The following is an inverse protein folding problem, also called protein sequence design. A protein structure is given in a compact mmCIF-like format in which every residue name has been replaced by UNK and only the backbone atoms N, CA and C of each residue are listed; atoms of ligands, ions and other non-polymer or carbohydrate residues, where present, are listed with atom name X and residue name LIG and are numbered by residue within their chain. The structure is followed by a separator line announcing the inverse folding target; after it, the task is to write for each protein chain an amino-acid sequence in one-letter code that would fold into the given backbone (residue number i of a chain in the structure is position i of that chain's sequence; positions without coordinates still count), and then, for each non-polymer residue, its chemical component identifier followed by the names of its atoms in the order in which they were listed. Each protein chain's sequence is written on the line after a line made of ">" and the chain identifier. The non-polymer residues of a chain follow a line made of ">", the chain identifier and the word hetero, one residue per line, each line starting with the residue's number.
data_IF_496391903654
#
_entry.id   IF_496391903654
#
_cell.length_a   1.000
_cell.length_b   1.000
_cell.length_c   1.000
_cell.angle_alpha   90.00
_cell.angle_beta   90.00
_cell.angle_gamma   90.00
#
_symmetry.space_group_name_H-M   'P 1'
#
loop_
_entity.id
_entity.type
_entity.pdbx_description
1 polymer ?
#
# COMPACT_ATOMS: atom_id res chain seq x y z
N UNK A 1 1.09 5.83 -21.67
CA UNK A 1 0.85 4.75 -20.04
C UNK A 1 1.57 3.82 -20.14
N UNK A 2 2.77 3.58 -19.73
CA UNK A 2 3.79 2.24 -19.98
C UNK A 2 3.04 1.45 -18.71
N UNK A 3 2.50 -0.30 -18.74
CA UNK A 3 1.92 -0.90 -17.63
C UNK A 3 3.43 -1.37 -17.00
N UNK A 4 3.01 -1.77 -15.48
CA UNK A 4 4.06 -2.50 -14.70
C UNK A 4 4.64 -2.87 -15.61
N UNK A 5 6.11 -3.37 -15.09
CA UNK A 5 6.44 -4.50 -15.13
C UNK A 5 7.46 -4.94 -14.36
N UNK A 6 6.69 -6.41 -13.79
CA UNK A 6 8.01 -7.19 -13.41
C UNK A 6 9.21 -7.17 -13.40
N UNK A 7 9.84 -7.13 -11.72
CA UNK A 7 11.16 -7.32 -11.90
C UNK A 7 11.38 -8.66 -12.43
N UNK A 8 13.09 -9.31 -12.41
CA UNK A 8 13.50 -9.89 -13.32
C UNK A 8 13.14 -11.37 -13.01
N UNK A 9 12.28 -12.70 -13.71
CA UNK A 9 12.08 -13.97 -12.92
C UNK A 9 13.07 -15.20 -13.46
N UNK A 10 14.29 -15.30 -13.30
CA UNK A 10 15.03 -16.08 -14.48
C UNK A 10 14.24 -17.66 -13.81
N UNK A 11 14.83 -18.57 -14.90
CA UNK A 11 13.79 -19.85 -15.07
C UNK A 11 14.73 -20.69 -15.24
N UNK A 12 15.84 -20.64 -15.26
CA UNK A 12 16.94 -21.28 -16.31
C UNK A 12 18.11 -21.71 -15.12
N UNK A 13 18.25 -21.62 -13.57
CA UNK A 13 19.15 -21.57 -12.48
C UNK A 13 18.32 -21.85 -11.00
N UNK A 14 19.64 -22.01 -10.35
CA UNK A 14 19.10 -21.41 -8.99
C UNK A 14 19.95 -19.87 -8.77
N UNK A 15 18.78 -19.17 -8.48
CA UNK A 15 19.39 -18.08 -8.44
C UNK A 15 18.96 -17.13 -6.43
N UNK A 16 19.60 -16.66 -5.93
CA UNK A 16 19.18 -15.84 -4.62
C UNK A 16 18.85 -14.35 -5.40
N UNK A 17 18.07 -14.62 -5.16
CA UNK A 17 16.48 -13.34 -5.61
C UNK A 17 16.36 -12.31 -4.49
N UNK A 18 16.87 -10.98 -4.70
CA UNK A 18 17.36 -9.48 -4.19
C UNK A 18 16.05 -8.92 -4.76
N UNK A 19 15.46 -9.02 -5.58
CA UNK A 19 14.60 -8.07 -6.39
C UNK A 19 13.28 -8.30 -5.68
N UNK A 20 12.15 -7.86 -6.12
CA UNK A 20 10.46 -7.78 -5.64
C UNK A 20 10.55 -7.83 -4.11
N UNK A 21 11.73 -7.84 -3.66
CA UNK A 21 11.09 -8.01 -1.93
C UNK A 21 10.67 -8.79 -1.20
N UNK A 22 10.32 -9.98 -1.59
CA UNK A 22 9.90 -11.36 -1.72
C UNK A 22 10.90 -11.69 -0.03
N UNK A 23 9.92 -12.01 0.73
CA UNK A 23 10.20 -13.15 1.77
C UNK A 23 10.68 -14.52 1.76
N UNK A 24 12.08 -14.58 2.13
CA UNK A 24 12.99 -15.50 1.69
C UNK A 24 12.37 -16.72 2.81
N UNK A 25 11.39 -16.58 3.99
CA UNK A 25 11.07 -17.51 4.65
C UNK A 25 9.44 -18.28 4.36
N UNK A 26 9.39 -19.50 4.34
CA UNK A 26 7.92 -20.30 4.00
C UNK A 26 7.06 -19.55 5.25
N UNK A 27 5.53 -19.55 4.97
CA UNK A 27 4.72 -19.25 5.98
C UNK A 27 4.65 -20.64 6.97
N UNK A 28 4.25 -20.25 7.96
CA UNK A 28 4.04 -21.18 9.54
C UNK A 28 3.31 -22.59 9.12
N UNK A 29 3.77 -23.45 9.51
CA UNK A 29 2.98 -24.82 8.96
C UNK A 29 1.25 -24.91 9.45
N UNK A 30 0.95 -24.08 10.80
CA UNK A 30 -0.07 -23.42 11.06
C UNK A 30 -0.76 -23.00 9.53
N UNK A 31 -0.86 -21.54 8.72
CA UNK A 31 -1.17 -21.67 8.06
C UNK A 31 -1.02 -22.25 6.63
N UNK A 32 -0.14 -22.95 6.38
CA UNK A 32 -0.15 -23.98 5.13
C UNK A 32 -1.47 -25.59 5.72
N UNK A 33 -1.76 -25.62 6.69
CA UNK A 33 -2.71 -26.87 7.60
C UNK A 33 -4.10 -26.01 6.79
N UNK A 34 -4.11 -24.80 7.63
CA UNK A 34 -5.11 -23.79 7.14
C UNK A 34 -6.14 -23.82 5.80
N UNK A 35 -4.88 -23.63 4.96
CA UNK A 35 -4.84 -23.54 3.58
C UNK A 35 -5.59 -24.98 3.03
N UNK A 36 -4.78 -25.69 3.17
CA UNK A 36 -5.06 -27.57 2.51
C UNK A 36 -6.40 -27.81 3.33
N UNK A 37 -7.43 -27.16 4.57
CA UNK A 37 -8.20 -27.80 4.95
C UNK A 37 -9.50 -26.73 4.12
N UNK A 38 -9.14 -25.89 3.80
CA UNK A 38 -9.81 -24.77 3.61
C UNK A 38 -10.61 -24.80 1.41
N UNK A 39 -9.14 -25.78 0.88
CA UNK A 39 -8.95 -26.38 -0.14
C UNK A 39 -10.48 -27.81 0.24
N UNK A 40 -11.20 -27.66 -0.01
CA UNK A 40 -12.55 -28.55 -0.16
C UNK A 40 -13.86 -28.41 -0.89
N UNK A 41 -15.01 -29.00 -0.91
CA UNK A 41 -16.47 -28.35 -1.75
C UNK A 41 -16.91 -27.82 -1.86
N UNK A 42 -16.69 -25.99 -0.17
CA UNK A 42 -17.37 -25.07 -0.44
C UNK A 42 -16.43 -24.14 -1.44
N UNK A 43 -15.08 -24.49 -2.11
CA UNK A 43 -15.14 -23.52 -2.86
C UNK A 43 -15.80 -23.38 -4.43
N UNK A 44 -17.00 -23.98 -4.23
CA UNK A 44 -17.87 -23.89 -4.90
C UNK A 44 -18.96 -22.68 -4.62
N UNK A 45 -19.10 -22.43 -3.57
CA UNK A 45 -19.88 -21.32 -3.04
C UNK A 45 -19.15 -19.90 -3.27
N UNK A 46 -20.08 -18.76 -3.37
CA UNK A 46 -19.41 -17.52 -3.35
C UNK A 46 -19.12 -16.92 -2.34
N UNK A 47 -18.05 -16.66 -2.06
CA UNK A 47 -17.22 -16.28 -0.83
C UNK A 47 -18.12 -14.83 0.21
N UNK A 48 -17.79 -14.35 1.38
CA UNK A 48 -18.10 -13.84 1.87
C UNK A 48 -17.48 -12.43 1.11
N UNK A 49 -18.60 -11.29 0.70
CA UNK A 49 -17.98 -10.03 0.15
C UNK A 49 -17.26 -9.22 0.72
N UNK A 50 -17.03 -9.33 2.16
CA UNK A 50 -16.43 -8.16 2.74
C UNK A 50 -15.43 -8.91 4.02
N UNK A 51 -15.03 -10.39 3.28
CA UNK A 51 -13.99 -11.10 4.00
C UNK A 51 -14.51 -10.23 6.13
N UNK A 52 -15.64 -10.77 6.32
CA UNK A 52 -16.38 -10.39 7.81
C UNK A 52 -14.93 -11.14 8.80
N UNK A 53 -14.82 -12.91 8.71
CA UNK A 53 -13.97 -13.73 9.79
C UNK A 53 -12.81 -12.88 9.70
N UNK A 54 -12.31 -12.38 8.54
CA UNK A 54 -10.73 -12.01 8.71
C UNK A 54 -10.86 -10.35 9.36
N UNK A 55 -11.38 -9.45 8.43
CA UNK A 55 -11.88 -8.25 9.37
C UNK A 55 -12.35 -8.31 10.73
N UNK A 56 -12.83 -9.45 11.31
CA UNK A 56 -12.93 -9.20 12.75
C UNK A 56 -11.70 -9.55 13.87
N UNK A 57 -11.24 -10.60 12.75
CA UNK A 57 -10.04 -10.99 13.95
C UNK A 57 -8.88 -9.87 13.26
N UNK A 58 -8.81 -9.33 12.56
CA UNK A 58 -7.83 -8.29 12.34
C UNK A 58 -7.96 -7.03 13.28
N UNK A 59 -9.29 -7.11 13.36
CA UNK A 59 -9.54 -6.04 13.93
C UNK A 59 -9.55 -6.32 15.72
N UNK A 60 -9.47 -7.44 16.08
CA UNK A 60 -9.24 -8.17 17.49
C UNK A 60 -7.42 -8.05 18.01
N UNK A 61 -6.22 -8.16 16.89
CA UNK A 61 -5.32 -8.32 17.23
C UNK A 61 -4.95 -6.42 16.97
N UNK A 62 -5.35 -5.51 15.85
CA UNK A 62 -5.48 -4.27 16.04
C UNK A 62 -5.83 -3.61 17.40
N UNK A 63 -6.98 -4.09 17.84
CA UNK A 63 -7.57 -3.23 19.21
C UNK A 63 -8.54 -2.29 18.45
N UNK A 64 -9.25 -2.76 17.39
CA UNK A 64 -10.16 -1.40 16.68
C UNK A 64 -11.34 -2.26 16.27
N UNK A 65 -12.01 -1.85 15.42
CA UNK A 65 -13.51 -2.32 15.17
C UNK A 65 -13.40 -2.60 13.89
N UNK A 66 -14.36 -3.74 13.43
CA UNK A 66 -14.16 -4.36 12.13
C UNK A 66 -14.55 -4.14 11.16
N UNK A 67 -15.48 -2.48 11.43
CA UNK A 67 -16.15 -1.35 10.94
C UNK A 67 -14.54 -0.76 10.29
N UNK A 68 -13.72 -0.43 10.50
CA UNK A 68 -12.90 0.11 10.39
C UNK A 68 -11.67 -0.60 9.37
N UNK A 69 -12.18 -2.05 9.29
CA UNK A 69 -11.04 -2.40 8.43
C UNK A 69 -11.56 -3.27 6.95
N UNK A 70 -10.63 -2.96 6.14
CA UNK A 70 -11.23 -3.14 4.74
C UNK A 70 -10.17 -4.31 4.12
N UNK A 71 -10.57 -5.24 3.32
CA UNK A 71 -10.01 -6.30 2.87
C UNK A 71 -9.73 -6.26 1.65
N UNK A 72 -8.15 -6.13 0.76
CA UNK A 72 -8.37 -6.40 -0.73
C UNK A 72 -7.34 -7.13 -0.61
N UNK A 73 -7.01 -7.55 -2.20
CA UNK A 73 -5.75 -8.44 -2.50
C UNK A 73 -4.49 -7.61 -2.92
N UNK A 74 -3.95 -7.24 -1.66
CA UNK A 74 -2.93 -6.81 -0.80
C UNK A 74 -3.08 -5.35 -1.23
N UNK A 75 -1.99 -4.47 -1.01
CA UNK A 75 -2.03 -3.21 -0.76
C UNK A 75 -2.25 -2.63 -2.05
N UNK A 76 -1.51 -2.69 -3.41
CA UNK A 76 -2.10 -2.14 -4.47
C UNK A 76 -3.70 -2.30 -5.20
N UNK A 77 -4.54 -3.29 -4.54
CA UNK A 77 -5.87 -2.98 -4.82
C UNK A 77 -6.60 -2.12 -3.63
N UNK A 78 -6.52 -2.04 -2.24
CA UNK A 78 -6.62 -0.91 -1.69
C UNK A 78 -6.16 0.36 -2.14
N UNK A 79 -4.87 0.90 -2.48
CA UNK A 79 -4.78 1.76 -3.07
C UNK A 79 -5.22 1.94 -4.41
N UNK A 80 -5.90 1.58 -5.06
CA UNK A 80 -6.20 1.12 -6.59
C UNK A 80 -7.82 1.92 -5.73
N UNK A 81 -8.67 1.35 -4.90
CA UNK A 81 -10.13 1.48 -4.21
C UNK A 81 -9.84 2.99 -3.79
N UNK A 82 -8.90 3.39 -2.81
CA UNK A 82 -8.43 4.41 -2.27
C UNK A 82 -8.46 5.88 -3.50
N UNK A 83 -7.70 6.22 -4.25
CA UNK A 83 -7.92 6.77 -5.45
C UNK A 83 -8.90 6.86 -6.22
N UNK A 84 -9.90 5.70 -6.64
CA UNK A 84 -10.80 5.70 -7.04
C UNK A 84 -12.33 6.15 -6.21
N UNK A 85 -12.08 6.30 -5.05
CA UNK A 85 -13.22 6.98 -4.24
C UNK A 85 -13.12 8.20 -3.32
N UNK A 86 -11.93 8.75 -3.83
CA UNK A 86 -11.35 10.23 -3.32
C UNK A 86 -10.58 11.23 -3.90
N UNK A 87 -10.31 10.93 -5.64
CA UNK A 87 -9.80 11.33 -5.85
C UNK A 87 -10.50 11.32 -7.77
N UNK A 88 -10.45 12.53 -8.67
CA UNK A 88 -11.26 12.66 -9.79
C UNK A 88 -10.38 12.96 -10.85
N UNK A 89 -11.13 13.39 -11.88
CA UNK A 89 -10.31 14.22 -12.95
C UNK A 89 -9.99 15.58 -12.51
N UNK A 90 -8.98 16.09 -12.91
CA UNK A 90 -7.90 17.30 -12.12
C UNK A 90 -7.64 17.16 -10.61
N UNK A 91 -7.83 16.20 -9.96
CA UNK A 91 -7.62 16.40 -8.31
C UNK A 91 -6.26 16.43 -8.52
N UNK A 92 -5.78 17.20 -7.32
CA UNK A 92 -4.63 16.64 -7.16
C UNK A 92 -4.16 15.16 -5.96
N UNK A 93 -3.12 14.17 -6.64
CA UNK A 93 -2.60 13.63 -5.82
C UNK A 93 -1.20 13.54 -5.43
N UNK A 94 -1.00 13.64 -3.87
CA UNK A 94 0.46 13.71 -3.10
C UNK A 94 1.52 12.55 -3.26
N UNK A 95 2.67 12.87 -3.54
CA UNK A 95 3.41 12.26 -2.94
C UNK A 95 4.98 12.15 -2.74
N UNK A 96 6.00 11.24 -2.26
CA UNK A 96 7.50 11.58 -1.96
C UNK A 96 7.76 10.96 -3.09
N UNK A 97 8.94 11.55 -3.73
CA UNK A 97 9.20 11.25 -4.63
C UNK A 97 11.34 11.14 -4.45
N UNK A 98 12.01 9.82 -4.77
CA UNK A 98 11.29 8.26 -5.44
C UNK A 98 10.54 7.72 -4.10
N UNK A 99 9.66 7.11 -4.64
CA UNK A 99 8.66 5.94 -4.08
C UNK A 99 7.97 5.10 -4.86
N UNK A 100 6.85 4.47 -4.52
CA UNK A 100 6.74 3.44 -4.85
C UNK A 100 5.60 4.04 -6.08
N UNK A 101 5.98 3.79 -7.54
CA UNK A 101 5.68 4.39 -8.82
C UNK A 101 4.10 4.04 -8.91
N UNK A 102 3.38 3.07 -8.27
CA UNK A 102 2.08 3.09 -8.43
C UNK A 102 1.05 3.95 -8.37
N UNK A 103 1.38 4.81 -7.01
CA UNK A 103 0.63 6.13 -7.22
C UNK A 103 0.79 7.11 -8.37
N UNK A 104 1.40 7.59 -8.70
CA UNK A 104 1.31 8.51 -9.93
C UNK A 104 0.63 7.47 -11.02
N UNK A 105 0.55 6.12 -11.35
CA UNK A 105 0.20 5.33 -12.00
C UNK A 105 -1.28 5.30 -12.15
N UNK A 106 -1.74 5.38 -10.77
CA UNK A 106 -3.77 5.27 -10.27
C UNK A 106 -3.74 6.98 -10.54
N UNK A 107 -3.19 7.66 -10.11
CA UNK A 107 -3.61 9.04 -10.56
C UNK A 107 -3.85 9.65 -11.56
N UNK A 108 -2.68 9.35 -12.90
CA UNK A 108 -2.82 9.47 -14.22
C UNK A 108 -4.24 8.23 -14.29
N UNK A 109 -4.32 7.02 -14.05
CA UNK A 109 -5.48 6.34 -14.25
C UNK A 109 -6.71 7.14 -14.10
N UNK A 110 -7.42 8.25 -13.19
CA UNK A 110 -7.97 8.65 -12.47
C UNK A 110 -8.07 10.16 -13.50
N UNK A 111 -7.51 10.39 -14.52
CA UNK A 111 -7.24 11.83 -15.11
C UNK A 111 -6.77 12.90 -14.29
N UNK A 112 -5.91 12.43 -12.57
CA UNK A 112 -5.70 13.48 -11.48
C UNK A 112 -4.59 13.74 -12.10
N UNK A 113 -3.86 14.80 -11.38
CA UNK A 113 -2.85 15.35 -11.13
C UNK A 113 -1.88 15.13 -10.23
N UNK A 114 -0.99 14.11 -10.82
CA UNK A 114 0.26 13.51 -9.90
C UNK A 114 1.24 14.82 -9.46
N UNK A 115 1.16 14.85 -8.21
CA UNK A 115 2.37 15.90 -7.73
C UNK A 115 3.32 14.86 -6.41
N UNK A 116 3.93 14.65 -7.67
CA UNK A 116 5.61 14.21 -7.24
C UNK A 116 6.42 15.50 -6.67
N UNK A 117 6.78 15.15 -5.35
CA UNK A 117 7.66 15.67 -4.46
C UNK A 117 8.96 15.33 -3.81
N UNK A 118 9.70 15.90 -4.22
CA UNK A 118 11.36 15.23 -4.03
C UNK A 118 11.71 15.24 -2.77
N UNK A 119 12.32 14.16 -2.19
CA UNK A 119 12.97 14.18 -0.89
C UNK A 119 14.06 14.71 -0.82
N UNK A 120 14.12 15.03 0.41
CA UNK A 120 15.95 15.92 0.19
C UNK A 120 16.70 14.70 0.00
N UNK A 121 17.81 15.59 0.22
CA UNK A 121 19.23 14.28 0.05
C UNK A 121 19.40 13.48 1.22
N UNK A 122 19.35 13.51 2.50
CA UNK A 122 18.68 13.08 3.41
C UNK A 122 17.83 11.98 3.58
N UNK A 123 16.59 12.03 2.44
CA UNK A 123 15.50 10.98 2.57
C UNK A 123 14.21 11.25 3.51
N UNK A 124 14.46 12.49 4.06
CA UNK A 124 13.41 13.71 4.36
C UNK A 124 12.56 14.59 3.93
N UNK A 125 11.24 14.08 4.32
CA UNK A 125 10.27 15.07 3.73
C UNK A 125 10.52 16.60 3.79
N UNK A 126 10.18 17.82 2.54
CA UNK A 126 10.94 19.08 2.74
C UNK A 126 9.62 19.49 3.34
N UNK A 127 9.97 20.99 3.26
CA UNK A 127 9.51 21.90 4.24
C UNK A 127 7.78 21.83 3.37
N UNK A 128 7.87 22.27 2.50
CA UNK A 128 6.81 22.32 1.17
C UNK A 128 6.23 20.94 0.94
N UNK A 129 6.30 19.87 1.62
CA UNK A 129 5.72 18.46 1.37
C UNK A 129 4.07 18.48 0.95
N UNK A 130 3.53 19.81 2.17
CA UNK A 130 1.89 20.11 1.87
C UNK A 130 1.10 20.76 0.65
N UNK A 131 0.95 20.04 -0.25
CA UNK A 131 0.46 20.52 -1.36
C UNK A 131 -1.26 20.75 -1.05
N UNK A 132 -1.73 22.08 -1.42
CA UNK A 132 -3.38 22.63 -0.61
C UNK A 132 -3.95 22.03 -1.98
N UNK A 133 -5.42 22.00 -1.44
CA UNK A 133 -6.53 21.27 -1.93
C UNK A 133 -5.83 19.83 -2.93
N UNK A 134 -4.71 19.25 -1.95
CA UNK A 134 -4.74 18.00 -1.97
C UNK A 134 -5.60 16.84 -2.29
N UNK A 135 -6.45 16.20 -3.06
CA UNK A 135 -7.44 14.68 -2.20
C UNK A 135 -6.91 14.11 -1.54
N UNK A 136 -5.22 13.84 -2.16
CA UNK A 136 -4.74 12.29 -1.83
C UNK A 136 -3.45 12.70 -1.79
N UNK A 137 -3.03 12.48 -0.34
CA UNK A 137 -1.55 12.45 -0.33
C UNK A 137 -0.93 10.63 0.62
N UNK A 138 0.15 10.32 -0.23
CA UNK A 138 0.54 9.02 -0.33
C UNK A 138 1.90 9.34 0.37
N UNK A 139 2.02 8.59 1.47
CA UNK A 139 3.52 8.32 2.52
C UNK A 139 3.73 6.99 2.45
N UNK A 140 4.75 6.20 2.13
CA UNK A 140 5.28 4.70 1.89
C UNK A 140 5.90 4.52 3.30
N UNK A 141 5.73 3.93 4.42
CA UNK A 141 6.37 4.12 5.57
C UNK A 141 6.42 2.75 6.53
N UNK A 142 7.93 2.17 6.00
CA UNK A 142 9.33 2.44 5.46
C UNK A 142 8.53 2.43 3.60
N UNK A 143 9.27 3.48 3.68
CA UNK A 143 9.55 4.45 2.12
C UNK A 143 9.90 2.81 1.21
N UNK A 144 9.73 2.91 -0.05
CA UNK A 144 10.04 1.78 -1.28
C UNK A 144 11.08 2.84 -2.24
N UNK A 145 12.06 2.96 -2.91
CA UNK A 145 13.32 1.88 -2.34
C UNK A 145 14.11 1.73 -1.28
N UNK A 146 13.90 3.33 -0.56
CA UNK A 146 15.12 3.44 0.15
C UNK A 146 15.25 3.08 1.89
N UNK A 147 13.88 2.35 2.29
CA UNK A 147 14.00 1.71 3.00
C UNK A 147 14.05 2.87 4.42
N UNK A 148 13.65 4.24 4.47
CA UNK A 148 13.61 5.17 5.29
C UNK A 148 12.28 5.32 6.05
N UNK A 149 12.38 5.79 7.03
CA UNK A 149 11.09 5.85 7.81
C UNK A 149 10.93 7.11 8.20
N UNK A 150 9.59 7.47 8.16
CA UNK A 150 9.23 9.29 8.38
C UNK A 150 8.80 8.76 10.05
N UNK A 151 8.71 9.52 11.28
CA UNK A 151 8.48 9.04 12.70
C UNK A 151 6.39 9.75 12.42
N UNK A 152 6.15 8.71 13.48
CA UNK A 152 4.35 8.81 14.11
C UNK A 152 4.49 10.36 13.99
N UNK A 153 5.70 11.34 14.66
CA UNK A 153 5.00 12.47 14.96
C UNK A 153 5.02 13.26 13.91
N UNK A 154 5.39 12.82 13.39
CA UNK A 154 6.09 13.75 11.34
C UNK A 154 4.81 13.65 10.92
N UNK A 155 4.40 12.35 10.62
CA UNK A 155 2.90 11.74 10.03
C UNK A 155 1.78 12.57 10.67
N UNK A 156 1.81 12.54 11.90
CA UNK A 156 1.18 12.94 12.90
C UNK A 156 0.44 14.61 12.37
N UNK A 157 1.76 15.26 12.38
CA UNK A 157 1.69 16.92 11.58
C UNK A 157 1.29 16.96 10.46
N UNK A 158 1.80 16.20 9.53
CA UNK A 158 1.13 15.86 8.40
C UNK A 158 -0.40 15.85 7.95
N UNK A 159 -0.37 14.51 8.82
CA UNK A 159 -2.44 14.28 8.85
C UNK A 159 -2.78 15.95 9.02
N UNK A 160 -2.67 16.82 10.02
CA UNK A 160 -3.18 18.10 10.92
C UNK A 160 -3.43 18.66 9.85
N UNK A 161 -2.42 18.83 9.01
CA UNK A 161 -2.26 19.79 7.43
C UNK A 161 -2.72 19.76 6.30
N UNK A 162 -2.82 18.50 6.33
CA UNK A 162 -4.16 17.96 4.79
C UNK A 162 -4.82 18.36 4.83
N UNK A 163 -5.61 18.82 3.62
CA UNK A 163 -7.00 19.05 2.65
C UNK A 163 -7.89 17.91 2.75
N UNK A 164 -6.99 16.79 2.03
CA UNK A 164 -7.34 15.42 2.39
C UNK A 164 -7.11 14.24 2.69
N UNK A 165 -6.95 13.21 2.50
CA UNK A 165 -6.97 11.94 3.24
C UNK A 165 -5.34 12.20 3.08
N UNK A 166 -4.50 11.69 4.29
CA UNK A 166 -3.54 11.42 4.27
C UNK A 166 -3.31 9.55 4.26
N UNK A 167 -3.05 8.88 3.52
CA UNK A 167 -2.50 7.42 3.27
C UNK A 167 -1.26 6.53 3.82
N UNK A 168 -0.95 6.08 4.83
CA UNK A 168 0.18 5.42 5.02
C UNK A 168 0.54 4.06 4.60
N UNK A 169 1.30 3.96 3.72
CA UNK A 169 1.56 2.79 2.88
C UNK A 169 2.51 1.85 3.78
N UNK A 170 2.18 0.79 4.50
CA UNK A 170 2.55 0.13 5.48
C UNK A 170 3.04 -1.51 5.21
N UNK A 171 3.51 -1.78 3.70
CA UNK A 171 3.03 -2.76 3.13
C UNK A 171 4.58 -3.25 3.57
N UNK A 172 5.71 -2.77 4.03
CA UNK A 172 6.88 -2.68 4.36
C UNK A 172 7.33 -2.96 6.19
N UNK A 173 6.16 -2.19 6.95
CA UNK A 173 6.26 -2.44 8.32
C UNK A 173 6.50 -3.42 9.09
N UNK A 174 6.68 -4.34 8.54
CA UNK A 174 6.79 -5.91 9.64
C UNK A 174 7.89 -6.43 9.56
N UNK A 175 8.61 -5.80 8.31
CA UNK A 175 10.14 -6.44 8.21
C UNK A 175 11.46 -5.59 8.48
#
# INVERSE_FOLDING_TARGET
>A
MSGYTPGEQPKDGIYIKLNTNENPYPPSSKVLNAIKGAANENLRLYPDPIATAARIKIAEILGTKPERIMAGNGSDDLLSIIIRSFAGQGDKVVFPYPSYMLYKTLAELQDGIACAIDFTETYSLPQDFIVQGAKVTFIANPNSPSGTMISSQEISRIASEVDGILVVDEAYADF
#
